data_IF_381023075312
#
_entry.id   IF_381023075312
#
_cell.length_a   1.000
_cell.length_b   1.000
_cell.length_c   1.000
_cell.angle_alpha   90.00
_cell.angle_beta   90.00
_cell.angle_gamma   90.00
#
_symmetry.space_group_name_H-M   'P 1'
#
loop_
_entity.id
_entity.type
_entity.pdbx_description
1 polymer ?
#
# COMPACT_ATOMS: atom_id res chain seq x y z
N UNK A 1 -7.91 -8.63 -5.86
CA UNK A 1 -8.44 -7.66 -7.40
C UNK A 1 -10.11 -7.96 -7.24
N UNK A 2 -10.47 -6.62 -7.15
CA UNK A 2 -12.02 -6.42 -7.62
C UNK A 2 -12.47 -5.27 -8.64
N UNK A 3 -12.80 -6.41 -9.66
CA UNK A 3 -13.08 -4.94 -10.82
C UNK A 3 -14.70 -4.28 -10.66
N UNK A 4 -14.63 -3.04 -10.98
CA UNK A 4 -15.82 -2.43 -10.44
C UNK A 4 -16.34 -2.02 -11.82
N UNK A 5 -17.64 -1.63 -12.10
CA UNK A 5 -18.02 -1.62 -13.39
C UNK A 5 -18.58 -0.09 -13.08
N UNK A 6 -17.90 0.52 -13.78
CA UNK A 6 -19.03 2.08 -14.08
C UNK A 6 -19.46 2.47 -14.96
N UNK A 7 -20.62 2.40 -15.85
CA UNK A 7 -21.03 2.24 -17.21
C UNK A 7 -20.85 1.11 -18.10
N UNK A 8 -19.97 2.10 -19.24
CA UNK A 8 -19.08 0.99 -19.68
C UNK A 8 -17.69 1.04 -19.48
N UNK A 9 -16.78 1.62 -18.52
CA UNK A 9 -15.62 1.47 -18.01
C UNK A 9 -15.38 0.45 -17.21
N UNK A 10 -14.73 -0.24 -17.02
CA UNK A 10 -14.16 -1.45 -16.26
C UNK A 10 -12.86 -0.49 -15.11
N UNK A 11 -12.83 -0.09 -14.28
CA UNK A 11 -11.76 0.40 -13.44
C UNK A 11 -11.58 -1.24 -12.53
N UNK A 12 -10.07 -1.43 -12.10
CA UNK A 12 -9.38 -2.91 -11.37
C UNK A 12 -8.92 -1.64 -10.23
N UNK A 13 -9.54 -2.80 -9.05
CA UNK A 13 -9.28 -2.32 -7.61
C UNK A 13 -8.09 -3.45 -6.97
N UNK A 14 -7.16 -3.55 -6.65
CA UNK A 14 -6.54 -4.65 -5.76
C UNK A 14 -7.22 -5.09 -4.35
N UNK A 15 -8.24 -4.65 -4.06
CA UNK A 15 -8.84 -5.08 -2.84
C UNK A 15 -8.92 -6.29 -2.49
N UNK A 16 -7.98 -6.66 -1.52
CA UNK A 16 -8.16 -7.89 -1.14
C UNK A 16 -8.74 -8.19 0.51
N UNK A 17 -8.68 -9.18 0.72
CA UNK A 17 -9.31 -9.49 2.05
C UNK A 17 -8.43 -9.35 3.35
N UNK A 18 -8.63 -8.65 4.78
CA UNK A 18 -7.61 -8.37 5.38
C UNK A 18 -6.88 -9.32 6.13
N UNK A 19 -7.26 -10.81 5.72
CA UNK A 19 -5.89 -11.70 6.35
C UNK A 19 -5.49 -12.64 5.74
N UNK A 20 -5.01 -11.79 4.64
CA UNK A 20 -3.78 -11.83 3.27
C UNK A 20 -2.61 -11.82 3.49
N UNK A 21 -1.99 -11.60 4.77
CA UNK A 21 -1.04 -12.05 5.24
C UNK A 21 -0.22 -12.66 5.11
N UNK A 22 -0.69 -13.60 4.83
CA UNK A 22 0.17 -14.60 4.42
C UNK A 22 1.27 -14.68 2.97
N UNK A 23 1.00 -13.63 2.21
CA UNK A 23 1.90 -13.30 1.79
C UNK A 23 3.01 -12.29 1.69
N UNK A 24 2.98 -11.73 2.94
CA UNK A 24 3.64 -10.83 3.75
C UNK A 24 4.38 -11.47 4.72
N UNK A 25 6.20 -11.54 4.62
CA UNK A 25 6.91 -12.16 5.79
C UNK A 25 7.02 -10.93 6.82
N UNK A 26 6.66 -11.63 7.97
CA UNK A 26 6.57 -10.60 9.50
C UNK A 26 8.62 -10.68 9.43
N UNK A 27 8.62 -8.76 9.46
CA UNK A 27 9.96 -8.71 9.50
C UNK A 27 10.86 -9.28 10.47
N UNK A 28 10.35 -9.83 11.81
CA UNK A 28 10.84 -10.31 12.74
C UNK A 28 11.41 -11.88 12.52
N UNK A 29 10.67 -12.36 11.04
CA UNK A 29 10.99 -13.54 10.90
C UNK A 29 12.35 -14.11 10.64
N UNK A 30 12.87 -15.29 10.70
CA UNK A 30 14.02 -15.56 10.46
C UNK A 30 14.50 -15.68 8.71
N UNK A 31 14.03 -14.77 8.08
CA UNK A 31 14.14 -14.77 6.60
C UNK A 31 15.23 -13.45 6.30
N UNK A 32 15.87 -14.05 5.29
CA UNK A 32 16.69 -13.39 4.70
C UNK A 32 16.26 -11.68 4.30
N UNK A 33 16.74 -10.49 4.78
CA UNK A 33 16.45 -9.51 4.61
C UNK A 33 15.96 -8.83 3.03
N UNK A 34 16.89 -9.49 2.31
CA UNK A 34 16.34 -9.15 0.54
C UNK A 34 14.88 -10.03 -0.02
N UNK A 35 15.09 -11.07 0.89
CA UNK A 35 13.65 -11.83 0.47
C UNK A 35 12.80 -11.23 1.44
N UNK A 36 12.52 -10.44 2.00
CA UNK A 36 11.43 -9.55 2.53
C UNK A 36 11.09 -8.38 1.92
N UNK A 37 12.15 -7.75 1.44
CA UNK A 37 12.13 -6.47 0.71
C UNK A 37 11.65 -6.62 -0.85
N UNK A 38 11.89 -7.84 -1.31
CA UNK A 38 11.66 -8.55 -2.55
C UNK A 38 10.27 -8.53 -2.79
N UNK A 39 9.43 -9.35 -1.87
CA UNK A 39 8.48 -9.69 -1.44
C UNK A 39 7.40 -8.24 -1.46
N UNK A 40 8.08 -7.49 -0.97
CA UNK A 40 7.09 -6.22 -0.64
C UNK A 40 7.41 -5.51 -2.22
N UNK A 41 8.33 -5.20 -2.84
CA UNK A 41 8.64 -4.63 -4.51
C UNK A 41 8.07 -5.37 -5.30
N UNK A 42 7.85 -6.69 -5.43
CA UNK A 42 6.82 -7.51 -6.27
C UNK A 42 5.80 -6.99 -6.13
N UNK A 43 5.24 -7.12 -4.86
CA UNK A 43 3.47 -6.46 -4.60
C UNK A 43 3.33 -5.38 -5.13
N UNK A 44 4.48 -4.27 -4.75
CA UNK A 44 4.29 -3.19 -5.32
C UNK A 44 3.77 -2.97 -6.62
N UNK A 45 5.03 -3.45 -7.81
CA UNK A 45 4.68 -3.38 -8.87
C UNK A 45 3.37 -4.05 -9.16
N UNK A 46 3.03 -5.16 -8.33
CA UNK A 46 1.61 -5.77 -9.16
C UNK A 46 0.01 -4.78 -8.81
N UNK A 47 0.40 -3.99 -7.84
CA UNK A 47 -0.73 -2.88 -7.19
C UNK A 47 -0.81 -1.85 -8.30
N UNK A 48 0.71 -1.42 -8.98
CA UNK A 48 0.65 -0.38 -10.34
C UNK A 48 0.09 -0.74 -11.00
N UNK A 49 0.47 -1.90 -11.68
CA UNK A 49 0.09 -2.91 -12.84
C UNK A 49 -1.64 -2.97 -12.41
N UNK A 50 -2.20 -3.51 -11.51
CA UNK A 50 -3.30 -3.74 -11.62
C UNK A 50 -4.32 -2.81 -11.47
N UNK A 51 -4.07 -1.74 -10.81
CA UNK A 51 -5.18 -0.74 -10.16
C UNK A 51 -5.34 0.12 -10.98
N UNK A 52 -6.59 0.60 -11.57
CA UNK A 52 -7.11 1.74 -12.27
C UNK A 52 -6.36 3.14 -11.59
N UNK A 53 -6.15 3.83 -11.99
CA UNK A 53 -4.87 5.30 -11.45
C UNK A 53 -6.21 6.14 -10.26
N UNK A 54 -7.53 6.13 -10.18
CA UNK A 54 -8.43 6.41 -9.31
C UNK A 54 -8.32 5.77 -7.98
N UNK A 55 -7.50 4.45 -7.99
CA UNK A 55 -7.63 3.59 -6.70
C UNK A 55 -6.33 3.44 -6.43
N UNK A 56 -5.26 3.96 -7.48
CA UNK A 56 -3.74 3.09 -7.09
C UNK A 56 -3.03 4.11 -5.42
N UNK A 57 -3.33 5.12 -5.40
CA UNK A 57 -3.32 5.69 -3.94
C UNK A 57 -3.63 5.18 -2.63
N UNK A 58 -5.11 4.75 -3.10
CA UNK A 58 -5.30 3.93 -1.85
C UNK A 58 -5.00 2.88 -1.42
N UNK A 59 -4.66 2.11 -2.74
CA UNK A 59 -4.00 0.46 -2.94
C UNK A 59 -2.69 0.53 -2.76
N UNK A 60 -2.16 1.79 -2.62
CA UNK A 60 -0.31 1.73 -2.01
C UNK A 60 -0.31 2.07 -0.73
N UNK A 61 -1.70 3.13 -0.07
CA UNK A 61 -1.55 2.88 1.27
C UNK A 61 -2.01 1.82 1.92
N UNK A 62 -2.37 1.23 1.31
CA UNK A 62 -3.13 -0.27 1.95
C UNK A 62 -1.78 -0.81 1.94
N UNK A 63 -1.08 -1.17 1.06
CA UNK A 63 0.12 -1.75 1.22
C UNK A 63 1.31 -1.10 2.16
N UNK A 64 1.38 -0.13 2.44
CA UNK A 64 1.91 0.85 3.57
C UNK A 64 1.58 0.33 4.83
N UNK A 65 0.14 0.62 5.16
CA UNK A 65 -0.30 -0.25 6.02
C UNK A 65 -0.06 -2.05 6.62
N UNK A 66 -0.05 -2.78 5.47
CA UNK A 66 0.53 -4.00 5.43
C UNK A 66 1.45 -4.35 6.04
N UNK A 67 2.88 -3.52 5.76
CA UNK A 67 4.49 -3.34 6.11
C UNK A 67 4.32 -2.70 7.34
N UNK A 68 3.42 -2.08 7.70
CA UNK A 68 3.46 -1.85 9.44
C UNK A 68 2.93 -2.73 10.17
N UNK A 69 1.34 -3.23 9.84
CA UNK A 69 1.36 -4.81 10.17
C UNK A 69 2.03 -6.08 10.24
N UNK A 70 3.29 -5.96 9.46
CA UNK A 70 3.84 -7.23 9.27
C UNK A 70 5.64 -6.52 9.78
N UNK A 71 5.75 -5.44 10.72
CA UNK A 71 6.67 -4.55 11.01
C UNK A 71 8.62 -4.32 10.66
N UNK A 72 7.93 -4.16 9.55
CA UNK A 72 8.93 -3.33 8.40
C UNK A 72 9.36 -1.98 9.25
N UNK A 73 10.32 -1.80 9.34
CA UNK A 73 10.84 -0.68 10.15
C UNK A 73 10.65 0.26 8.86
N UNK A 74 10.68 1.37 9.75
CA UNK A 74 10.39 2.81 9.59
C UNK A 74 10.97 3.28 8.39
N UNK A 75 12.71 3.04 8.47
CA UNK A 75 13.68 3.69 7.46
C UNK A 75 13.36 2.74 5.80
N UNK A 76 12.97 1.66 6.26
CA UNK A 76 12.75 0.70 4.97
C UNK A 76 11.66 0.67 3.89
N UNK A 77 10.77 1.37 4.94
CA UNK A 77 9.35 1.52 4.40
C UNK A 77 9.29 3.37 3.44
N UNK A 78 10.16 4.06 4.21
CA UNK A 78 10.10 5.24 3.42
C UNK A 78 11.23 5.42 2.31
N UNK A 79 12.22 4.12 2.70
CA UNK A 79 12.98 3.89 1.07
C UNK A 79 12.50 3.06 -0.06
N UNK A 80 11.65 2.37 0.37
CA UNK A 80 10.53 1.69 -0.64
C UNK A 80 9.76 2.26 -1.47
N UNK A 81 8.86 3.21 -0.62
CA UNK A 81 7.38 4.13 -0.97
C UNK A 81 8.19 5.83 -1.67
N UNK A 82 9.79 6.38 -1.24
CA UNK A 82 9.84 7.85 -1.33
C UNK A 82 10.02 7.31 -3.02
N UNK A 83 11.50 6.57 -2.79
CA UNK A 83 12.29 5.95 -4.15
C UNK A 83 11.30 5.43 -5.90
N UNK A 84 10.29 5.99 -5.99
CA UNK A 84 9.55 5.28 -6.88
C UNK A 84 8.82 6.16 -7.36
N UNK A 85 8.04 6.54 -8.98
CA UNK A 85 7.63 7.44 -9.54
C UNK A 85 5.84 6.97 -8.81
N UNK A 86 5.84 6.49 -8.20
CA UNK A 86 4.03 6.31 -7.70
C UNK A 86 4.67 7.02 -5.87
N UNK A 87 4.22 8.29 -5.70
CA UNK A 87 4.62 9.11 -4.57
C UNK A 87 3.29 8.93 -3.99
N UNK A 88 3.03 8.47 -2.64
CA UNK A 88 2.12 8.80 -1.86
C UNK A 88 1.85 10.55 -1.61
N UNK A 89 0.80 11.16 -1.34
CA UNK A 89 0.74 12.30 -0.99
C UNK A 89 0.43 12.29 0.64
N UNK A 90 0.89 13.27 1.01
CA UNK A 90 0.97 13.04 2.73
C UNK A 90 -0.56 13.45 2.72
N UNK A 91 -1.19 12.73 3.55
CA UNK A 91 -2.29 13.25 4.49
C UNK A 91 -2.55 13.96 4.85
N UNK A 92 -2.89 15.60 4.80
CA UNK A 92 -3.14 16.82 5.66
C UNK A 92 -3.77 15.90 6.99
N UNK A 93 -2.86 16.75 8.21
CA UNK A 93 -3.38 16.63 9.33
C UNK A 93 -4.60 17.95 9.15
N UNK A 94 -6.06 17.28 8.75
CA UNK A 94 -7.08 18.02 9.69
C UNK A 94 -7.43 17.35 11.21
N UNK A 95 -6.34 18.22 11.39
CA UNK A 95 -6.98 18.15 13.10
C UNK A 95 -7.90 19.29 13.41
N UNK A 96 -8.76 18.39 13.59
CA UNK A 96 -10.15 19.52 14.50
C UNK A 96 -9.80 20.90 15.17
N UNK A 97 -9.89 21.76 14.87
CA UNK A 97 -10.40 22.99 15.94
C UNK A 97 -10.24 24.39 15.17
N UNK A 98 -12.00 24.48 14.71
CA UNK A 98 -12.33 26.09 14.74
C UNK A 98 -14.21 25.52 14.86
N UNK A 99 -14.88 26.36 15.75
CA UNK A 99 -14.69 27.23 16.81
C UNK A 99 -16.19 27.05 16.63
N UNK A 100 -16.17 26.99 18.31
CA UNK A 100 -18.00 26.90 18.90
C UNK A 100 -18.04 28.50 19.26
N UNK A 101 -18.84 29.50 18.22
CA UNK A 101 -19.69 30.43 19.16
C UNK A 101 -20.83 30.78 18.35
#
# INVERSE_FOLDING_TARGET
>A
MRIIRNGTLLKTDWHRKPMAADRFINFRLDHQIKMKINVVLNMKARVAMVSHPDYLDHNLKRLHEIMLETEYPKKLRKKLFCNTPYQMQPQDHLIASEDHS
#
